data_IF_938126897598
#
_entry.id   IF_938126897598
#
_cell.length_a   1.000
_cell.length_b   1.000
_cell.length_c   1.000
_cell.angle_alpha   90.00
_cell.angle_beta   90.00
_cell.angle_gamma   90.00
#
_symmetry.space_group_name_H-M   'P 1'
#
loop_
_entity.id
_entity.type
_entity.pdbx_description
1 polymer ?
#
# COMPACT_ATOMS: atom_id res chain seq x y z
N UNK A 1 14.73 16.86 5.95
CA UNK A 1 13.71 16.62 6.61
C UNK A 1 12.69 15.46 5.78
N UNK A 2 12.20 14.30 6.65
CA UNK A 2 11.83 12.65 5.74
C UNK A 2 10.51 13.56 5.44
N UNK A 3 9.97 12.49 4.34
CA UNK A 3 8.34 12.01 3.79
C UNK A 3 8.28 10.89 3.45
N UNK A 4 7.32 10.63 3.80
CA UNK A 4 7.06 9.01 3.79
C UNK A 4 6.24 8.95 2.45
N UNK A 5 6.10 8.18 1.59
CA UNK A 5 5.25 8.05 0.38
C UNK A 5 4.15 6.31 0.40
N UNK A 6 3.05 6.32 0.37
CA UNK A 6 2.10 5.37 0.13
C UNK A 6 1.96 5.45 -1.03
N UNK A 7 2.53 4.27 -2.01
CA UNK A 7 2.33 3.81 -3.28
C UNK A 7 1.14 2.73 -3.54
N UNK A 8 -0.06 2.46 -4.17
CA UNK A 8 -0.75 1.11 -4.47
C UNK A 8 -0.35 1.84 -6.28
N UNK A 9 -0.25 0.42 -6.72
CA UNK A 9 0.24 0.12 -8.44
C UNK A 9 -0.62 -1.35 -9.10
N UNK A 10 -1.56 -1.20 -9.72
CA UNK A 10 -2.21 -2.43 -10.20
C UNK A 10 -1.19 -3.00 -11.56
N UNK A 11 -1.19 -4.47 -11.72
CA UNK A 11 -0.77 -4.70 -12.98
C UNK A 11 -0.45 -4.21 -14.36
N UNK A 12 -1.28 -3.70 -14.29
CA UNK A 12 -1.41 -3.11 -15.84
C UNK A 12 -0.15 -1.44 -15.55
N UNK A 13 0.08 -1.02 -14.41
CA UNK A 13 0.80 -0.28 -14.58
C UNK A 13 0.59 0.97 -13.58
N UNK A 14 -1.18 1.33 -13.72
CA UNK A 14 -1.58 2.16 -13.08
C UNK A 14 -1.46 2.39 -11.70
N UNK A 15 -1.28 3.64 -11.36
CA UNK A 15 -1.38 3.96 -10.28
C UNK A 15 -2.94 4.23 -9.65
N UNK A 16 -3.37 3.90 -9.04
CA UNK A 16 -4.44 3.62 -7.80
C UNK A 16 -4.55 3.86 -6.33
N UNK A 17 -3.69 4.21 -5.77
CA UNK A 17 -3.15 5.16 -4.79
C UNK A 17 -1.55 5.56 -4.53
N UNK A 18 -1.62 7.15 -4.24
CA UNK A 18 -0.67 7.73 -4.42
C UNK A 18 -0.74 8.87 -2.68
N UNK A 19 0.23 8.91 -1.90
CA UNK A 19 -0.41 9.29 -0.72
C UNK A 19 0.98 9.85 -0.21
N UNK A 20 1.65 11.42 -0.14
CA UNK A 20 2.63 11.80 0.60
C UNK A 20 2.65 12.39 1.73
N UNK A 21 3.07 11.79 2.91
CA UNK A 21 2.62 13.19 4.18
C UNK A 21 3.92 12.97 4.73
N UNK A 22 3.64 14.19 5.11
CA UNK A 22 5.12 15.01 5.93
C UNK A 22 5.22 14.95 6.94
N UNK A 23 4.11 14.18 8.10
CA UNK A 23 3.99 14.81 9.53
C UNK A 23 4.98 13.93 10.31
N UNK A 24 3.90 12.21 10.05
CA UNK A 24 4.98 11.29 11.01
C UNK A 24 4.77 10.13 10.28
N UNK A 25 5.98 8.84 10.13
CA UNK A 25 5.64 7.96 9.98
C UNK A 25 4.69 6.72 10.61
N UNK A 26 4.27 7.03 11.75
CA UNK A 26 2.84 6.21 12.52
C UNK A 26 1.93 6.25 11.56
N UNK A 27 1.79 7.52 10.87
CA UNK A 27 -0.01 8.11 10.23
C UNK A 27 0.45 7.13 9.03
N UNK A 28 1.38 7.04 8.62
CA UNK A 28 1.87 6.26 7.25
C UNK A 28 1.68 4.36 7.28
N UNK A 29 2.06 3.95 8.51
CA UNK A 29 2.13 3.00 8.91
C UNK A 29 0.68 2.52 8.93
N UNK A 30 -0.32 3.38 9.78
CA UNK A 30 -1.68 3.22 10.11
C UNK A 30 -2.85 3.40 9.12
N UNK A 31 -2.37 3.89 8.10
CA UNK A 31 -3.08 4.14 6.80
C UNK A 31 -2.69 2.40 5.92
N UNK A 32 -0.92 2.71 6.32
CA UNK A 32 -0.87 1.15 5.21
C UNK A 32 -1.46 -0.38 5.77
N UNK A 33 -1.42 -0.11 7.19
CA UNK A 33 -1.85 -1.40 8.18
C UNK A 33 -4.10 -1.65 7.71
N UNK A 34 -4.52 -0.22 7.70
CA UNK A 34 -5.90 -0.12 7.38
C UNK A 34 -6.48 -0.58 5.50
N UNK A 35 -5.45 -0.37 5.20
CA UNK A 35 -5.73 -0.95 3.52
C UNK A 35 -5.50 -2.52 3.46
N UNK A 36 -4.58 -2.62 4.32
CA UNK A 36 -3.91 -3.94 4.29
C UNK A 36 -5.25 -5.28 4.92
N UNK A 37 -5.74 -4.61 6.11
CA UNK A 37 -6.72 -5.08 6.98
C UNK A 37 -7.73 -5.22 5.66
N UNK A 38 -8.27 -4.05 5.24
CA UNK A 38 -9.42 -4.14 3.89
C UNK A 38 -9.20 -5.28 3.11
N UNK A 39 -7.99 -5.34 3.01
CA UNK A 39 -8.16 -6.53 1.52
C UNK A 39 -8.03 -8.02 2.66
N UNK A 40 -8.00 -8.16 3.51
CA UNK A 40 -7.73 -9.61 4.63
C UNK A 40 -9.05 -9.88 4.81
N UNK A 41 -9.78 -8.64 5.09
CA UNK A 41 -11.42 -8.82 5.21
C UNK A 41 -12.34 -8.82 4.24
N UNK A 42 -11.90 -8.91 2.58
CA UNK A 42 -12.54 -8.82 1.45
C UNK A 42 -12.30 -10.50 1.11
N UNK A 43 -13.74 -10.99 0.96
CA UNK A 43 -13.64 -12.44 0.42
C UNK A 43 -13.76 -12.67 -1.15
N UNK A 44 -13.52 -11.64 -1.75
CA UNK A 44 -12.66 -11.61 -3.41
C UNK A 44 -11.23 -10.95 -3.43
N UNK A 45 -10.54 -11.00 -2.32
CA UNK A 45 -9.06 -10.82 -2.39
C UNK A 45 -8.40 -11.59 -1.90
N UNK A 46 -7.46 -11.92 -2.77
CA UNK A 46 -6.26 -13.21 -2.51
C UNK A 46 -4.99 -12.26 -2.27
N UNK A 47 -4.38 -12.80 -0.89
CA UNK A 47 -3.00 -12.18 -0.33
C UNK A 47 -2.01 -13.17 -1.08
N UNK A 48 -1.51 -12.14 -2.21
CA UNK A 48 -0.24 -13.19 -2.24
C UNK A 48 0.97 -13.02 -1.42
N UNK A 49 1.31 -11.70 -0.97
CA UNK A 49 2.45 -11.22 -0.22
C UNK A 49 2.65 -10.40 0.84
N UNK A 50 2.90 -10.32 1.76
CA UNK A 50 2.67 -9.71 3.13
C UNK A 50 4.08 -9.20 3.70
N UNK A 51 4.38 -8.07 3.77
CA UNK A 51 5.25 -7.96 4.73
C UNK A 51 4.78 -6.52 5.56
N UNK A 52 5.65 -5.98 6.81
CA UNK A 52 5.77 -5.05 7.37
C UNK A 52 5.24 -3.28 6.19
N UNK A 53 6.14 -3.18 5.13
CA UNK A 53 6.06 -1.98 4.47
C UNK A 53 5.56 -2.39 3.23
N UNK A 54 5.27 -3.69 2.65
CA UNK A 54 4.81 -3.77 1.19
C UNK A 54 3.81 -4.84 1.09
N UNK A 55 2.58 -5.01 0.55
CA UNK A 55 2.05 -6.28 -0.02
C UNK A 55 1.37 -6.27 -0.78
N UNK A 56 0.93 -7.37 -1.76
CA UNK A 56 0.32 -7.56 -3.03
C UNK A 56 -0.30 -8.32 -2.77
N UNK A 57 -1.56 -7.79 -3.43
CA UNK A 57 -3.45 -8.41 -3.58
C UNK A 57 -3.68 -8.59 -5.04
N UNK A 58 -4.10 -9.56 -4.91
CA UNK A 58 -5.36 -9.96 -6.62
C UNK A 58 -6.67 -10.03 -5.85
N UNK A 59 -7.17 -9.00 -6.88
CA UNK A 59 -8.40 -8.65 -6.64
C UNK A 59 -9.00 -9.19 -7.86
N UNK A 60 -9.97 -10.31 -8.58
CA UNK A 60 -10.58 -10.97 -9.50
C UNK A 60 -8.61 -11.48 -10.51
N UNK A 61 -9.19 -10.48 -11.80
CA UNK A 61 -8.00 -11.12 -12.47
C UNK A 61 -6.86 -9.68 -12.82
N UNK A 62 -6.77 -8.86 -11.50
CA UNK A 62 -5.88 -7.84 -11.43
C UNK A 62 -4.91 -7.92 -9.83
N UNK A 63 -3.86 -7.96 -10.45
CA UNK A 63 -2.72 -7.63 -8.89
C UNK A 63 -2.24 -6.14 -8.80
N UNK A 64 -2.60 -5.66 -7.50
CA UNK A 64 -2.48 -5.09 -6.32
C UNK A 64 -1.03 -5.27 -5.79
N UNK A 65 -0.08 -3.75 -5.89
CA UNK A 65 1.08 -4.00 -5.15
C UNK A 65 0.73 -2.56 -4.36
N UNK A 66 0.92 -2.61 -2.96
CA UNK A 66 1.23 -1.46 -2.13
C UNK A 66 2.53 -1.66 -1.29
N UNK A 67 3.16 -0.46 -1.38
CA UNK A 67 4.28 -0.22 -0.52
C UNK A 67 4.55 1.01 0.32
N UNK A 68 4.77 1.28 1.03
CA UNK A 68 5.80 2.56 1.67
C UNK A 68 7.31 2.97 1.25
N UNK A 69 7.70 4.51 0.75
CA UNK A 69 8.80 4.59 -0.02
C UNK A 69 8.85 6.04 1.17
N UNK A 70 10.58 6.40 1.59
CA UNK A 70 10.93 7.47 2.19
C UNK A 70 11.65 8.61 1.49
N UNK A 71 11.72 9.54 1.04
CA UNK A 71 12.72 10.15 0.84
C UNK A 71 13.01 11.28 1.69
N UNK A 72 14.31 12.11 1.48
CA UNK A 72 14.60 12.71 2.07
C UNK A 72 14.67 14.43 1.31
N UNK A 73 14.83 15.37 1.92
CA UNK A 73 14.61 16.59 1.80
C UNK A 73 15.28 17.95 2.43
#
# INVERSE_FOLDING_TARGET
MKQYILNGKNSLGQVDCHIEDYRTKEIMEERFSRIKETFRNNPFAEMLEEGDRHFKVKMGGVTYKYYITEREI
#
